data_IF_406307158782
#
_entry.id   IF_406307158782
#
_cell.length_a   1.000
_cell.length_b   1.000
_cell.length_c   1.000
_cell.angle_alpha   90.00
_cell.angle_beta   90.00
_cell.angle_gamma   90.00
#
_symmetry.space_group_name_H-M   'P 1'
#
loop_
_entity.id
_entity.type
_entity.pdbx_description
1 polymer ?
#
# COMPACT_ATOMS: atom_id res chain seq x y z
N UNK A 1 -18.45 29.56 0.43
CA UNK A 1 -17.89 28.52 -0.11
C UNK A 1 -16.31 27.68 0.08
N UNK A 2 -15.51 28.34 0.92
CA UNK A 2 -14.60 27.93 1.21
C UNK A 2 -14.39 26.61 2.46
N UNK A 3 -15.91 26.98 2.96
CA UNK A 3 -15.96 25.65 3.70
C UNK A 3 -16.55 24.22 3.20
N UNK A 4 -17.30 24.75 2.41
CA UNK A 4 -16.96 23.40 1.38
C UNK A 4 -16.99 22.82 0.87
N UNK A 5 -15.40 23.40 0.07
CA UNK A 5 -14.05 23.08 -0.51
C UNK A 5 -13.48 22.06 0.88
N UNK A 6 -13.06 23.06 2.08
CA UNK A 6 -12.59 22.23 2.82
C UNK A 6 -12.75 21.01 3.07
N UNK A 7 -13.98 20.30 3.50
CA UNK A 7 -14.70 19.56 3.78
C UNK A 7 -14.75 18.18 2.68
N UNK A 8 -15.17 18.73 1.46
CA UNK A 8 -15.23 17.94 0.04
C UNK A 8 -13.39 17.50 -0.33
N UNK A 9 -12.53 18.40 0.15
CA UNK A 9 -11.25 18.30 -0.53
C UNK A 9 -10.45 16.93 -0.16
N UNK A 10 -10.90 16.13 1.34
CA UNK A 10 -10.36 14.46 1.55
C UNK A 10 -10.80 13.69 0.94
N UNK A 11 -12.23 13.86 0.33
CA UNK A 11 -13.02 13.20 -0.92
C UNK A 11 -12.15 13.03 -2.30
N UNK A 12 -12.33 14.42 -2.23
CA UNK A 12 -11.60 14.54 -3.98
C UNK A 12 -10.24 13.91 -3.90
N UNK A 13 -9.90 14.09 -2.87
CA UNK A 13 -7.99 13.66 -2.72
C UNK A 13 -8.40 12.07 -2.81
N UNK A 14 -9.16 11.37 -2.38
CA UNK A 14 -9.12 9.73 -2.24
C UNK A 14 -9.25 9.38 -3.30
N UNK A 15 -10.89 10.28 -4.30
CA UNK A 15 -10.93 9.67 -5.95
C UNK A 15 -10.13 9.86 -6.43
N UNK A 16 -9.22 10.59 -6.54
CA UNK A 16 -8.02 11.08 -7.18
C UNK A 16 -6.87 10.31 -7.41
N UNK A 17 -6.79 9.86 -6.09
CA UNK A 17 -5.80 8.54 -6.18
C UNK A 17 -5.92 7.04 -6.54
N UNK A 18 -6.96 6.96 -6.49
CA UNK A 18 -8.15 5.77 -6.38
C UNK A 18 -7.84 5.65 -8.25
N UNK A 19 -8.24 6.76 -8.95
CA UNK A 19 -8.04 7.27 -10.26
C UNK A 19 -6.83 7.20 -10.74
N UNK A 20 -6.19 7.61 -10.01
CA UNK A 20 -4.28 7.46 -10.84
C UNK A 20 -3.69 6.09 -10.40
N UNK A 21 -3.99 5.16 -9.57
CA UNK A 21 -3.87 4.23 -9.20
C UNK A 21 -4.17 3.22 -10.72
N UNK A 22 -5.89 3.32 -10.45
CA UNK A 22 -6.49 2.53 -11.40
C UNK A 22 -5.93 2.70 -13.17
N UNK A 23 -5.50 4.12 -13.48
CA UNK A 23 -5.23 4.30 -14.73
C UNK A 23 -4.25 4.05 -14.97
N UNK A 24 -3.17 4.08 -13.99
CA UNK A 24 -1.74 3.58 -13.90
C UNK A 24 -1.61 2.36 -14.29
N UNK A 25 -2.34 1.66 -14.07
CA UNK A 25 -2.71 0.31 -13.78
C UNK A 25 -2.98 -0.20 -15.35
N UNK A 26 -4.35 0.48 -15.54
CA UNK A 26 -4.58 0.18 -17.13
C UNK A 26 -3.54 0.37 -18.20
N UNK A 27 -3.01 1.65 -18.37
CA UNK A 27 -1.92 1.79 -18.60
C UNK A 27 -0.78 1.19 -18.96
N UNK A 28 -0.28 0.40 -17.69
CA UNK A 28 0.71 -0.97 -17.63
C UNK A 28 0.45 -2.08 -18.32
N UNK A 29 -1.05 -2.64 -17.96
CA UNK A 29 -1.46 -3.62 -18.87
C UNK A 29 -1.88 -3.60 -20.56
N UNK A 30 -2.00 -2.30 -20.63
CA UNK A 30 -2.14 -1.97 -22.38
C UNK A 30 -0.78 -1.56 -22.81
N UNK A 31 0.23 -1.59 -21.94
CA UNK A 31 2.02 -0.78 -22.84
C UNK A 31 2.05 -2.85 -22.78
N UNK A 32 2.03 -3.90 -22.36
CA UNK A 32 2.51 -5.55 -22.31
C UNK A 32 1.61 -5.68 -23.22
N UNK A 33 -0.17 -5.49 -23.54
CA UNK A 33 -0.56 -6.05 -24.54
C UNK A 33 -0.34 -5.53 -25.97
N UNK A 34 0.35 -4.28 -25.91
CA UNK A 34 0.87 -4.00 -27.39
C UNK A 34 2.49 -4.54 -27.38
N UNK A 35 3.11 -4.93 -26.41
CA UNK A 35 4.41 -5.79 -26.73
C UNK A 35 4.41 -7.30 -27.46
N UNK A 36 2.99 -7.78 -26.95
CA UNK A 36 2.91 -9.24 -26.72
C UNK A 36 2.30 -9.50 -28.44
N UNK A 37 1.10 -8.26 -29.22
CA UNK A 37 0.60 -8.03 -30.43
C UNK A 37 1.51 -8.01 -31.38
N UNK A 38 2.59 -7.16 -30.71
CA UNK A 38 3.63 -6.89 -32.07
C UNK A 38 4.74 -7.89 -32.14
N UNK A 39 5.01 -8.82 -30.96
CA UNK A 39 6.04 -9.78 -31.28
C UNK A 39 5.73 -10.97 -32.01
N UNK A 40 4.04 -11.56 -31.82
CA UNK A 40 3.45 -12.10 -32.35
C UNK A 40 3.47 -12.10 -33.94
N UNK A 41 3.47 -10.59 -34.04
CA UNK A 41 3.35 -10.18 -35.60
C UNK A 41 4.36 -10.12 -36.13
N UNK A 42 5.86 -10.28 -35.46
CA UNK A 42 6.85 -10.62 -36.01
C UNK A 42 7.52 -11.44 -35.84
N UNK A 43 6.14 -12.76 -35.61
CA UNK A 43 6.98 -14.03 -35.56
C UNK A 43 7.90 -14.28 -34.44
N UNK A 44 8.14 -13.70 -33.79
CA UNK A 44 9.26 -13.40 -31.85
C UNK A 44 9.26 -14.64 -31.15
N UNK A 45 9.85 -15.66 -30.43
CA UNK A 45 9.56 -15.91 -29.95
C UNK A 45 9.28 -14.76 -28.24
N UNK A 46 8.29 -15.36 -27.61
CA UNK A 46 8.07 -14.52 -26.40
C UNK A 46 8.06 -15.42 -25.45
N UNK A 47 8.87 -14.02 -24.25
CA UNK A 47 9.51 -14.86 -23.16
C UNK A 47 8.44 -15.32 -22.40
N UNK A 48 8.00 -16.00 -21.83
CA UNK A 48 7.20 -16.55 -20.79
C UNK A 48 6.84 -15.39 -19.94
N UNK A 49 8.15 -14.95 -19.30
CA UNK A 49 8.19 -13.48 -18.56
C UNK A 49 7.49 -12.61 -18.38
N UNK A 50 7.01 -12.44 -19.75
CA UNK A 50 5.77 -11.38 -20.13
C UNK A 50 4.59 -11.75 -18.90
N UNK A 51 4.04 -13.23 -19.64
CA UNK A 51 3.08 -13.74 -19.09
C UNK A 51 2.79 -14.22 -17.29
N UNK A 52 4.07 -14.75 -16.98
CA UNK A 52 4.07 -14.28 -15.87
C UNK A 52 3.59 -13.61 -14.96
N UNK A 53 2.45 -13.23 -14.43
CA UNK A 53 2.17 -12.58 -12.99
C UNK A 53 3.51 -12.48 -12.40
N UNK A 54 3.13 -10.84 -12.13
CA UNK A 54 4.60 -10.64 -10.99
C UNK A 54 3.33 -11.30 -9.71
N UNK A 55 4.19 -12.41 -8.94
CA UNK A 55 4.18 -12.88 -8.02
C UNK A 55 4.59 -11.77 -6.90
N UNK A 56 3.33 -11.09 -6.60
CA UNK A 56 3.82 -10.09 -5.45
C UNK A 56 4.67 -11.13 -4.65
N UNK A 57 6.37 -10.54 -4.09
CA UNK A 57 6.92 -11.30 -3.38
C UNK A 57 6.25 -11.12 -2.12
N UNK A 58 6.00 -12.33 -1.55
CA UNK A 58 5.83 -12.68 0.14
C UNK A 58 6.17 -11.42 1.12
N UNK A 59 5.45 -9.95 1.81
CA UNK A 59 6.21 -9.29 2.09
C UNK A 59 6.68 -10.16 3.46
N UNK A 60 7.75 -10.02 3.55
CA UNK A 60 8.12 -10.48 5.11
C UNK A 60 7.33 -9.70 5.94
N UNK A 61 6.13 -10.36 6.98
CA UNK A 61 5.72 -10.08 7.73
C UNK A 61 6.29 -8.98 8.88
N UNK A 62 7.45 -9.42 9.05
CA UNK A 62 8.24 -8.18 10.03
C UNK A 62 7.84 -6.70 9.61
N UNK A 63 8.58 -6.96 8.28
CA UNK A 63 9.04 -5.79 7.68
C UNK A 63 7.96 -4.98 7.53
N UNK A 64 6.64 -5.86 7.06
CA UNK A 64 4.96 -5.68 7.25
C UNK A 64 4.24 -4.68 8.17
N UNK A 65 4.66 -5.31 9.69
CA UNK A 65 4.39 -5.15 10.94
C UNK A 65 5.62 -3.79 10.98
N UNK A 66 6.59 -3.60 11.07
CA UNK A 66 7.68 -2.65 11.07
C UNK A 66 6.71 -1.73 10.03
N UNK A 67 6.45 -1.14 9.42
CA UNK A 67 6.25 -0.65 8.05
C UNK A 67 4.73 0.23 8.75
N UNK A 68 3.87 -0.88 9.07
CA UNK A 68 3.01 -0.40 9.59
C UNK A 68 2.80 0.62 10.73
N UNK A 69 3.75 0.32 11.80
CA UNK A 69 3.97 0.60 13.31
C UNK A 69 4.59 2.19 12.89
N UNK A 70 5.43 1.81 12.05
CA UNK A 70 6.31 3.74 11.51
C UNK A 70 4.78 4.51 10.62
N UNK A 71 4.02 3.94 10.09
CA UNK A 71 3.19 4.42 9.20
C UNK A 71 2.14 5.24 10.25
N UNK A 72 1.71 4.64 11.30
CA UNK A 72 0.85 4.76 12.33
C UNK A 72 1.65 6.08 13.32
N UNK A 73 3.19 5.60 13.42
CA UNK A 73 4.09 7.02 14.22
C UNK A 73 3.90 8.31 13.29
N UNK A 74 4.24 8.35 12.12
CA UNK A 74 4.12 8.87 10.77
C UNK A 74 3.22 9.92 10.86
N UNK A 75 1.55 9.08 10.96
CA UNK A 75 0.34 10.08 10.51
C UNK A 75 -0.02 10.41 11.96
N UNK A 76 0.66 10.00 13.16
CA UNK A 76 0.39 10.53 14.12
C UNK A 76 0.83 11.72 14.46
N UNK A 77 2.23 12.05 14.50
CA UNK A 77 2.83 13.33 14.45
C UNK A 77 2.89 14.65 13.39
N UNK A 78 2.80 13.88 11.67
CA UNK A 78 2.22 15.07 10.85
C UNK A 78 0.61 15.46 10.96
N UNK A 79 -0.73 14.49 11.60
CA UNK A 79 -1.73 15.21 11.91
C UNK A 79 -1.49 15.96 13.21
N UNK A 80 -0.84 15.91 14.47
CA UNK A 80 -0.26 16.64 15.25
C UNK A 80 0.30 17.60 15.21
N UNK A 81 1.05 17.85 14.51
CA UNK A 81 1.99 19.30 13.96
C UNK A 81 0.57 20.16 12.99
N UNK A 82 0.27 19.23 12.48
CA UNK A 82 -0.97 20.23 11.29
C UNK A 82 -1.61 20.86 12.08
N UNK A 83 -2.55 19.97 13.08
CA UNK A 83 -4.07 20.90 13.75
C UNK A 83 -3.24 21.26 14.62
N UNK A 84 -2.50 22.40 14.76
CA UNK A 84 -1.76 22.97 16.23
C UNK A 84 -1.58 22.27 17.65
N UNK A 85 -1.52 21.05 17.27
CA UNK A 85 -1.30 19.98 18.63
C UNK A 85 -2.48 19.42 19.27
N UNK A 86 -3.47 19.56 18.59
CA UNK A 86 -4.30 18.80 19.06
C UNK A 86 -4.71 17.28 18.44
N UNK A 87 -4.41 17.14 19.63
CA UNK A 87 -4.22 15.31 19.88
C UNK A 87 -6.07 14.47 19.63
N UNK A 88 -7.14 14.94 19.21
CA UNK A 88 -8.05 14.52 18.61
C UNK A 88 -8.00 14.25 17.66
N UNK A 89 -7.21 14.87 16.42
CA UNK A 89 -6.72 14.28 15.32
C UNK A 89 -5.81 13.43 14.97
N UNK A 90 -4.75 14.13 15.76
CA UNK A 90 -3.00 13.30 15.50
C UNK A 90 -4.06 11.27 15.92
N UNK A 91 -5.12 11.40 17.20
CA UNK A 91 -5.27 10.02 17.60
C UNK A 91 -5.87 8.86 16.36
N UNK A 92 -5.96 9.49 15.14
CA UNK A 92 -6.10 8.65 14.08
C UNK A 92 -4.86 7.53 13.83
N UNK A 93 -3.66 8.52 13.69
CA UNK A 93 -2.69 7.52 14.24
C UNK A 93 -2.30 6.01 14.72
N UNK A 94 -2.86 6.22 15.91
CA UNK A 94 -2.89 5.03 16.66
C UNK A 94 -3.81 3.95 15.78
N UNK A 95 -3.91 4.12 14.60
CA UNK A 95 -5.30 2.69 14.53
C UNK A 95 -4.41 1.92 13.39
N UNK A 96 -3.89 2.11 12.59
CA UNK A 96 -2.12 1.81 12.01
C UNK A 96 -1.21 1.64 12.82
N UNK A 97 -0.94 2.02 14.34
CA UNK A 97 0.38 1.77 14.89
C UNK A 97 -0.40 0.52 15.48
N UNK A 98 -1.79 0.49 16.02
CA UNK A 98 -1.76 -1.10 17.12
C UNK A 98 -2.40 -2.12 15.33
N UNK A 99 -2.16 -1.80 14.77
CA UNK A 99 -2.46 -2.63 13.60
C UNK A 99 -1.14 -3.18 13.36
N UNK A 100 -0.13 -2.57 13.29
CA UNK A 100 1.59 -3.07 13.38
C UNK A 100 1.74 -3.43 14.14
N UNK A 101 1.41 -3.24 15.55
CA UNK A 101 1.79 -4.02 17.15
C UNK A 101 0.97 -5.30 16.69
N UNK A 102 -0.30 -5.44 16.20
CA UNK A 102 -1.12 -7.01 16.20
C UNK A 102 -0.06 -7.87 14.80
N UNK A 103 0.20 -7.19 14.28
CA UNK A 103 1.07 -7.87 13.26
C UNK A 103 2.22 -8.56 13.77
N UNK A 104 3.06 -7.56 14.60
CA UNK A 104 4.33 -7.76 15.36
C UNK A 104 3.83 -9.00 16.42
N UNK A 105 2.79 -8.84 17.10
CA UNK A 105 2.82 -10.02 17.84
C UNK A 105 2.45 -11.42 17.51
N UNK A 106 1.91 -11.22 16.51
CA UNK A 106 1.63 -12.47 15.64
C UNK A 106 2.66 -13.25 15.15
N UNK A 107 3.41 -11.87 14.14
CA UNK A 107 4.73 -12.79 13.89
C UNK A 107 5.62 -13.31 15.03
N UNK A 108 5.51 -12.70 16.10
CA UNK A 108 6.50 -13.33 17.22
C UNK A 108 6.22 -14.57 17.84
N UNK A 109 4.70 -14.67 17.92
CA UNK A 109 3.92 -16.10 18.39
C UNK A 109 4.43 -17.12 17.11
N UNK A 110 4.03 -16.71 15.98
CA UNK A 110 4.90 -17.44 14.93
C UNK A 110 5.82 -18.05 15.08
N UNK A 111 6.34 -17.50 15.10
CA UNK A 111 7.89 -17.09 14.93
C UNK A 111 8.67 -18.82 16.38
N UNK A 112 7.98 -18.39 17.76
CA UNK A 112 7.93 -19.26 18.62
C UNK A 112 7.10 -20.69 18.55
N UNK A 113 5.77 -20.49 17.47
CA UNK A 113 5.77 -22.09 17.65
C UNK A 113 6.58 -22.91 16.56
N UNK A 114 6.92 -22.08 15.25
CA UNK A 114 8.26 -22.54 14.41
C UNK A 114 9.31 -23.32 15.09
N UNK A 115 9.54 -22.46 15.96
CA UNK A 115 10.72 -23.16 16.56
C UNK A 115 10.43 -23.99 17.80
N UNK A 116 9.19 -24.31 17.90
CA UNK A 116 9.20 -25.69 18.93
C UNK A 116 8.43 -26.39 18.46
N UNK A 117 8.34 -26.80 17.43
CA UNK A 117 7.86 -27.98 16.07
C UNK A 117 9.41 -28.60 15.52
N UNK A 118 10.07 -27.91 15.71
CA UNK A 118 11.57 -28.71 15.63
C UNK A 118 12.96 -29.27 16.39
#
# INVERSE_FOLDING_TARGET
MEDVIAVASPFVAGILIVLIVFISKTLRDKSKNQVIMKAIEHGTEISPELFKEQQRKPKDPLTSALVTIGVGISLFVALFLFFDYQVKFAAFGFIPLFIGLGQLTAYLINKKNNQKEK
#
